data_IF_865785511063
#
_entry.id   IF_865785511063
#
_cell.length_a   1.000
_cell.length_b   1.000
_cell.length_c   1.000
_cell.angle_alpha   90.00
_cell.angle_beta   90.00
_cell.angle_gamma   90.00
#
_symmetry.space_group_name_H-M   'P 1'
#
loop_
_entity.id
_entity.type
_entity.pdbx_description
1 polymer ?
#
# COMPACT_ATOMS: atom_id res chain seq x y z
N UNK A 1 22.91 82.96 40.73
CA UNK A 1 22.69 83.22 42.11
C UNK A 1 22.06 81.88 42.54
N UNK A 2 23.17 81.11 43.61
CA UNK A 2 22.65 79.40 44.02
C UNK A 2 21.44 79.51 45.12
N UNK A 3 21.33 78.50 45.99
CA UNK A 3 21.98 77.64 45.76
C UNK A 3 20.85 76.16 46.00
N UNK A 4 20.94 74.79 45.83
CA UNK A 4 21.24 73.71 46.59
C UNK A 4 19.86 72.98 47.76
N UNK A 5 19.69 71.64 47.58
CA UNK A 5 19.57 70.97 48.36
C UNK A 5 18.85 69.53 47.82
N UNK A 6 19.76 68.31 47.53
CA UNK A 6 20.05 67.23 47.98
C UNK A 6 18.76 66.93 49.34
N UNK A 7 18.55 65.78 49.41
CA UNK A 7 18.06 64.35 49.88
C UNK A 7 18.18 62.93 49.16
N UNK A 8 18.72 62.21 49.48
CA UNK A 8 18.85 60.76 49.71
C UNK A 8 17.29 59.84 50.25
N UNK A 9 17.25 59.34 49.69
CA UNK A 9 16.45 57.91 50.42
C UNK A 9 16.18 57.35 49.47
N UNK A 10 16.75 55.90 49.52
CA UNK A 10 16.74 54.42 49.96
C UNK A 10 16.55 53.28 48.77
N UNK A 11 17.39 52.66 49.04
CA UNK A 11 16.78 50.95 48.06
C UNK A 11 15.99 50.35 48.31
N UNK A 12 15.84 49.86 47.69
CA UNK A 12 15.07 48.25 47.23
C UNK A 12 15.18 47.29 46.45
N UNK A 13 16.35 46.90 46.28
CA UNK A 13 16.71 45.80 44.91
C UNK A 13 15.45 44.83 45.35
N UNK A 14 14.51 44.59 44.61
CA UNK A 14 13.64 43.52 43.87
C UNK A 14 13.82 42.69 42.80
N UNK A 15 14.92 41.51 43.03
CA UNK A 15 15.24 41.03 42.22
C UNK A 15 14.15 39.45 42.02
N UNK A 16 13.39 40.08 41.09
CA UNK A 16 12.34 38.44 40.57
C UNK A 16 13.09 37.80 39.51
N UNK A 17 12.89 36.55 39.78
CA UNK A 17 13.25 35.90 38.26
C UNK A 17 12.54 35.97 37.63
N UNK A 18 12.50 36.24 36.35
CA UNK A 18 11.80 35.97 34.96
C UNK A 18 12.26 34.18 34.90
N UNK A 19 11.19 33.87 35.07
CA UNK A 19 10.47 32.80 34.75
C UNK A 19 10.32 32.57 33.01
N UNK A 20 11.29 32.48 32.18
CA UNK A 20 10.98 32.21 30.82
C UNK A 20 10.21 31.17 30.55
N UNK A 21 8.88 30.63 30.42
CA UNK A 21 8.03 29.55 29.74
C UNK A 21 7.90 29.95 28.64
N UNK A 22 9.02 28.94 28.14
CA UNK A 22 9.12 28.60 26.29
C UNK A 22 7.97 28.44 25.93
N UNK A 23 7.01 29.35 25.41
CA UNK A 23 5.92 28.70 24.74
C UNK A 23 6.31 28.01 23.66
N UNK A 24 5.85 26.44 23.65
CA UNK A 24 6.09 25.58 22.16
C UNK A 24 5.20 26.00 21.40
N UNK A 25 5.10 27.06 20.19
CA UNK A 25 4.50 27.66 19.62
C UNK A 25 3.82 26.15 18.72
N UNK A 26 2.48 26.25 18.44
CA UNK A 26 1.70 24.67 18.01
C UNK A 26 2.70 25.21 16.54
N UNK A 27 3.46 23.79 16.14
CA UNK A 27 3.78 23.55 14.89
C UNK A 27 2.25 23.51 14.39
N UNK A 28 1.69 24.52 13.72
CA UNK A 28 0.34 24.95 12.73
C UNK A 28 0.80 23.71 11.46
N UNK A 29 0.54 22.22 11.25
CA UNK A 29 -0.08 21.68 10.15
C UNK A 29 -0.83 22.54 9.50
N UNK A 30 0.20 22.98 8.18
CA UNK A 30 0.16 23.31 6.92
C UNK A 30 -0.82 22.38 6.30
N UNK A 31 -2.46 22.82 6.71
CA UNK A 31 -3.01 21.90 5.71
C UNK A 31 -3.12 22.84 4.35
N UNK A 32 -2.45 21.72 3.60
CA UNK A 32 -2.39 22.03 2.10
C UNK A 32 -4.10 22.57 1.59
N UNK A 33 -4.29 23.54 1.47
CA UNK A 33 -5.38 24.08 1.17
C UNK A 33 -5.09 24.05 -0.37
N UNK A 34 -6.46 23.72 -0.76
CA UNK A 34 -6.96 23.65 -2.18
C UNK A 34 -6.74 25.36 -2.77
N UNK A 35 -6.03 25.46 -3.77
CA UNK A 35 -6.40 27.07 -4.25
C UNK A 35 -7.24 27.24 -4.68
N UNK A 36 -7.87 28.16 -4.93
CA UNK A 36 -9.03 28.22 -5.70
C UNK A 36 -8.49 29.04 -7.18
N UNK A 37 -9.21 28.29 -7.90
CA UNK A 37 -8.33 28.65 -9.57
C UNK A 37 -9.58 27.93 -10.54
N UNK A 38 -10.39 28.63 -11.46
CA UNK A 38 -10.69 27.84 -12.37
C UNK A 38 -10.51 26.59 -13.15
N UNK A 39 -9.25 26.65 -13.37
CA UNK A 39 -8.42 25.69 -13.92
C UNK A 39 -7.59 24.88 -13.10
N UNK A 40 -7.64 23.38 -12.66
CA UNK A 40 -6.26 22.97 -12.04
C UNK A 40 -5.96 22.13 -12.44
N UNK A 41 -4.51 21.89 -12.31
CA UNK A 41 -3.79 20.48 -13.08
C UNK A 41 -3.32 19.56 -12.06
N UNK A 42 -3.06 18.77 -12.84
CA UNK A 42 -3.01 17.14 -12.47
C UNK A 42 -1.85 16.61 -12.97
N UNK A 43 -0.64 15.92 -12.58
CA UNK A 43 -0.25 14.81 -13.01
C UNK A 43 -0.74 13.28 -12.68
N UNK A 44 -1.42 12.84 -13.73
CA UNK A 44 -1.86 11.90 -13.57
C UNK A 44 -0.46 10.20 -13.31
N UNK A 45 0.79 10.33 -14.01
CA UNK A 45 1.38 9.64 -13.62
C UNK A 45 2.13 9.76 -12.31
N UNK A 46 2.23 10.52 -12.18
CA UNK A 46 2.68 10.78 -10.73
C UNK A 46 1.99 10.33 -9.03
N UNK A 47 0.65 10.80 -9.63
CA UNK A 47 -0.82 10.39 -8.86
C UNK A 47 -0.49 8.82 -8.67
N UNK A 48 -0.40 8.18 -10.44
CA UNK A 48 -0.32 6.60 -10.13
C UNK A 48 1.21 6.25 -9.31
N UNK A 49 2.17 6.95 -9.67
CA UNK A 49 3.66 6.35 -8.81
C UNK A 49 3.51 7.15 -7.18
N UNK A 50 2.81 7.77 -6.83
CA UNK A 50 3.42 8.29 -5.74
C UNK A 50 2.23 7.88 -4.60
N UNK A 51 0.92 7.61 -4.69
CA UNK A 51 -0.14 7.34 -4.35
C UNK A 51 0.08 5.49 -3.53
N UNK A 52 -0.32 5.64 -2.30
CA UNK A 52 -0.52 3.76 -1.64
C UNK A 52 -1.45 3.10 -2.61
N UNK A 53 -2.14 4.05 -2.91
CA UNK A 53 -2.97 2.76 -4.32
C UNK A 53 -2.65 2.53 -5.44
N UNK A 54 -1.59 3.55 -5.74
CA UNK A 54 -0.86 3.10 -7.20
C UNK A 54 0.05 2.49 -7.04
N UNK A 55 0.95 2.25 -5.83
CA UNK A 55 2.05 0.99 -5.69
C UNK A 55 1.64 0.19 -4.96
N UNK A 56 0.48 -0.36 -4.89
CA UNK A 56 -0.28 -1.36 -4.34
C UNK A 56 -0.89 -2.46 -5.62
N UNK A 57 -1.46 -1.45 -6.77
CA UNK A 57 -1.22 -2.28 -8.20
C UNK A 57 0.13 -2.95 -8.37
N UNK A 58 1.04 -1.99 -8.52
CA UNK A 58 1.95 -1.90 -9.28
C UNK A 58 2.70 -3.08 -8.80
N UNK A 59 2.84 -3.14 -7.42
CA UNK A 59 3.59 -4.61 -6.65
C UNK A 59 2.12 -5.72 -6.67
N UNK A 60 0.72 -5.71 -7.26
CA UNK A 60 0.37 -6.76 -7.14
C UNK A 60 0.82 -7.44 -8.33
N UNK A 61 0.84 -6.22 -9.52
CA UNK A 61 1.41 -6.78 -11.26
C UNK A 61 2.60 -7.39 -10.91
N UNK A 62 3.30 -6.92 -10.33
CA UNK A 62 4.67 -7.68 -10.07
C UNK A 62 4.50 -9.08 -9.55
N UNK A 63 3.92 -9.37 -8.82
CA UNK A 63 3.83 -10.57 -7.87
C UNK A 63 2.92 -11.37 -8.81
N UNK A 64 2.09 -10.94 -9.88
CA UNK A 64 1.07 -12.10 -10.47
C UNK A 64 1.97 -12.50 -12.08
N UNK A 65 3.35 -11.43 -12.28
CA UNK A 65 4.42 -11.64 -12.77
C UNK A 65 4.95 -13.11 -12.14
N UNK A 66 5.07 -12.80 -11.36
CA UNK A 66 6.36 -14.27 -10.70
C UNK A 66 6.16 -15.01 -10.65
N UNK A 67 4.33 -15.05 -10.41
CA UNK A 67 3.92 -16.73 -9.97
C UNK A 67 3.32 -16.73 -11.37
N UNK A 68 3.25 -16.58 -12.60
CA UNK A 68 3.97 -16.77 -14.03
C UNK A 68 4.92 -17.34 -14.54
N UNK A 69 5.82 -16.72 -13.98
CA UNK A 69 6.98 -17.24 -14.36
C UNK A 69 7.10 -18.80 -13.71
N UNK A 70 7.02 -18.50 -12.23
CA UNK A 70 7.41 -19.56 -11.46
C UNK A 70 6.23 -20.87 -11.48
N UNK A 71 4.75 -20.78 -11.81
CA UNK A 71 4.09 -21.82 -12.94
C UNK A 71 4.76 -22.14 -14.18
N UNK A 72 5.32 -21.56 -14.78
CA UNK A 72 5.61 -21.91 -16.70
C UNK A 72 6.78 -22.50 -15.96
N UNK A 73 8.06 -22.16 -15.11
CA UNK A 73 8.95 -22.93 -14.66
C UNK A 73 8.41 -24.56 -14.36
N UNK A 74 7.67 -24.66 -13.15
CA UNK A 74 7.43 -25.51 -13.04
C UNK A 74 6.37 -26.76 -13.71
N UNK A 75 5.71 -26.34 -14.73
CA UNK A 75 5.03 -27.08 -15.76
C UNK A 75 6.13 -27.39 -16.74
N UNK A 76 7.26 -26.97 -17.04
CA UNK A 76 8.07 -27.04 -17.95
C UNK A 76 9.40 -28.63 -17.18
N UNK A 77 9.28 -28.64 -15.76
CA UNK A 77 9.78 -29.09 -15.49
C UNK A 77 8.77 -30.37 -15.34
N UNK A 78 7.76 -30.75 -15.30
CA UNK A 78 6.24 -31.62 -15.34
C UNK A 78 6.82 -32.04 -16.82
N UNK A 79 6.69 -31.49 -17.85
CA UNK A 79 6.83 -31.65 -19.03
C UNK A 79 7.75 -32.73 -19.40
N UNK A 80 8.85 -32.54 -19.09
CA UNK A 80 10.15 -32.98 -19.25
C UNK A 80 10.38 -34.51 -18.54
N UNK A 81 10.05 -34.08 -17.09
CA UNK A 81 9.82 -35.65 -15.87
C UNK A 81 8.70 -36.51 -17.22
N UNK A 82 7.43 -35.90 -17.66
CA UNK A 82 6.80 -37.13 -17.72
C UNK A 82 7.69 -37.33 -19.77
N UNK A 83 7.99 -36.68 -19.97
CA UNK A 83 8.67 -36.91 -21.44
C UNK A 83 9.79 -38.06 -20.98
N UNK A 84 10.67 -38.30 -19.99
CA UNK A 84 11.75 -38.83 -19.90
C UNK A 84 10.93 -40.20 -19.37
N UNK A 85 9.80 -40.05 -18.56
CA UNK A 85 8.83 -41.35 -17.98
C UNK A 85 8.23 -42.50 -19.38
N UNK A 86 8.24 -41.15 -20.28
CA UNK A 86 7.59 -42.27 -21.27
C UNK A 86 8.64 -42.74 -22.35
N UNK A 87 9.58 -41.65 -22.38
CA UNK A 87 10.92 -42.94 -23.37
C UNK A 87 11.48 -43.96 -22.34
N UNK A 88 11.06 -43.87 -21.37
CA UNK A 88 11.76 -45.51 -20.22
C UNK A 88 10.00 -46.39 -20.61
N UNK A 89 9.54 -46.12 -20.54
CA UNK A 89 8.28 -47.27 -21.08
C UNK A 89 8.44 -47.26 -22.91
N UNK A 90 8.93 -46.78 -23.58
CA UNK A 90 9.14 -47.50 -24.63
C UNK A 90 9.11 -48.91 -25.07
N UNK A 91 10.27 -49.03 -24.74
CA UNK A 91 10.92 -50.54 -24.65
C UNK A 91 9.92 -51.76 -24.05
N UNK A 92 8.92 -51.60 -23.32
CA UNK A 92 8.35 -52.02 -22.20
C UNK A 92 6.73 -52.00 -22.93
N UNK A 93 6.24 -51.12 -23.47
CA UNK A 93 4.84 -51.26 -23.77
C UNK A 93 4.95 -51.69 -25.30
N UNK A 94 3.61 -51.58 -25.51
CA UNK A 94 3.37 -51.96 -27.00
C UNK A 94 3.41 -51.16 -27.91
N UNK A 95 3.52 -51.06 -29.47
CA UNK A 95 3.49 -50.17 -30.52
C UNK A 95 2.48 -49.00 -30.33
N UNK A 96 1.37 -49.88 -30.35
CA UNK A 96 -0.07 -49.20 -30.35
C UNK A 96 -0.60 -48.27 -28.89
N UNK A 97 0.04 -49.05 -27.90
CA UNK A 97 -0.41 -48.15 -26.60
C UNK A 97 0.64 -46.91 -26.12
N UNK A 98 1.75 -47.20 -26.72
CA UNK A 98 2.71 -46.14 -26.75
C UNK A 98 2.55 -44.98 -27.69
N UNK A 99 1.51 -45.10 -28.54
CA UNK A 99 1.58 -44.24 -29.63
C UNK A 99 0.25 -43.54 -29.02
N UNK A 100 -0.39 -43.85 -28.27
CA UNK A 100 -1.60 -43.47 -27.07
C UNK A 100 -1.38 -42.52 -26.40
N UNK A 101 -0.38 -43.27 -25.96
CA UNK A 101 0.57 -42.21 -24.60
C UNK A 101 1.19 -41.16 -25.14
N UNK A 102 1.43 -41.04 -26.29
CA UNK A 102 2.62 -40.17 -26.91
C UNK A 102 1.49 -39.29 -27.71
N UNK A 103 0.92 -39.57 -28.24
CA UNK A 103 -0.58 -38.40 -28.73
C UNK A 103 -1.11 -37.99 -27.49
N UNK A 104 -1.25 -38.46 -26.47
CA UNK A 104 -2.05 -37.44 -25.35
C UNK A 104 -0.96 -36.72 -24.59
N UNK A 105 0.40 -36.99 -24.75
CA UNK A 105 1.38 -36.25 -24.14
C UNK A 105 1.42 -34.67 -25.39
N UNK A 106 1.53 -35.15 -26.51
CA UNK A 106 1.44 -34.09 -27.33
C UNK A 106 0.19 -33.13 -27.22
N UNK A 107 -1.00 -33.78 -27.10
CA UNK A 107 -1.69 -32.77 -26.90
C UNK A 107 -2.29 -32.49 -25.25
N UNK A 108 -1.51 -32.65 -24.01
CA UNK A 108 -0.97 -31.81 -23.19
C UNK A 108 -0.05 -30.72 -23.66
N UNK A 109 1.03 -30.82 -23.81
CA UNK A 109 1.84 -30.28 -23.89
C UNK A 109 1.29 -28.70 -24.90
N UNK A 110 0.75 -28.98 -25.99
CA UNK A 110 0.03 -28.08 -26.75
C UNK A 110 -0.98 -27.14 -25.71
N UNK A 111 -1.68 -27.87 -24.99
CA UNK A 111 -2.69 -27.36 -24.06
C UNK A 111 -1.76 -26.34 -23.39
N UNK A 112 -1.33 -26.66 -22.62
CA UNK A 112 0.07 -26.25 -21.49
C UNK A 112 0.37 -25.26 -22.20
N UNK A 113 1.22 -24.99 -23.56
CA UNK A 113 1.61 -24.03 -24.41
C UNK A 113 0.36 -22.57 -24.75
N UNK A 114 -0.58 -23.61 -24.99
CA UNK A 114 -1.65 -22.55 -25.17
C UNK A 114 -2.42 -21.57 -24.08
N UNK A 115 -2.72 -21.84 -22.92
CA UNK A 115 -2.88 -21.61 -21.44
C UNK A 115 -1.63 -20.60 -20.86
N UNK A 116 -0.47 -21.01 -20.96
CA UNK A 116 0.93 -20.27 -20.52
C UNK A 116 0.65 -19.42 -21.17
N UNK A 117 0.72 -18.92 -22.84
CA UNK A 117 0.67 -17.81 -23.86
C UNK A 117 -0.58 -17.46 -23.44
N UNK A 118 -1.83 -17.44 -23.37
CA UNK A 118 -3.29 -16.71 -22.82
C UNK A 118 -2.46 -16.25 -21.56
N UNK A 119 -2.21 -16.80 -20.53
CA UNK A 119 -2.51 -15.76 -19.25
C UNK A 119 -1.23 -14.93 -19.39
N UNK A 120 0.15 -14.98 -20.16
CA UNK A 120 1.08 -14.27 -20.45
C UNK A 120 0.36 -12.41 -21.29
N UNK A 121 -0.76 -12.87 -22.15
CA UNK A 121 -1.56 -12.02 -22.74
C UNK A 121 -2.36 -10.98 -21.99
N UNK A 122 -2.98 -12.05 -20.96
CA UNK A 122 -3.52 -10.98 -20.49
C UNK A 122 -3.33 -10.47 -18.90
N UNK A 123 -1.67 -10.93 -18.23
CA UNK A 123 -1.18 -10.18 -17.14
C UNK A 123 -0.96 -8.74 -18.16
N UNK A 124 -0.23 -9.03 -19.46
CA UNK A 124 0.08 -7.91 -20.51
C UNK A 124 -0.95 -6.75 -20.34
N UNK A 125 -2.13 -7.25 -21.22
CA UNK A 125 -3.46 -6.66 -20.68
C UNK A 125 -4.15 -5.85 -19.50
N UNK A 126 -3.30 -6.63 -18.71
CA UNK A 126 -3.69 -5.80 -17.34
C UNK A 126 -2.83 -4.70 -16.99
N UNK A 127 -1.76 -5.26 -16.87
CA UNK A 127 -0.93 -3.59 -17.02
C UNK A 127 -1.10 -2.75 -17.66
N UNK A 128 -1.35 -2.75 -19.16
CA UNK A 128 -1.46 -1.66 -20.18
C UNK A 128 -2.91 -1.08 -19.54
N UNK A 129 -3.76 -1.40 -18.71
CA UNK A 129 -4.87 -1.28 -18.74
C UNK A 129 -5.05 -0.35 -16.82
N UNK A 130 -4.09 -0.67 -16.02
CA UNK A 130 -3.65 -0.51 -14.41
C UNK A 130 -3.78 0.93 -14.54
N UNK A 131 -3.21 1.35 -15.14
CA UNK A 131 -3.28 3.57 -14.86
C UNK A 131 -4.45 3.49 -15.32
N UNK A 132 -5.23 3.46 -16.51
CA UNK A 132 -6.80 3.69 -16.40
C UNK A 132 -7.70 3.23 -15.64
N UNK A 133 -7.27 2.65 -15.11
CA UNK A 133 -8.11 1.51 -14.07
C UNK A 133 -8.12 2.41 -12.48
N UNK A 134 -6.73 2.58 -12.66
CA UNK A 134 -6.40 3.36 -11.15
C UNK A 134 -7.47 5.12 -11.80
N UNK A 135 -6.88 5.66 -12.66
CA UNK A 135 -7.81 7.00 -12.91
C UNK A 135 -8.88 6.72 -12.70
N UNK A 136 -9.78 5.62 -12.94
CA UNK A 136 -11.12 5.69 -12.66
C UNK A 136 -11.65 5.80 -10.99
N UNK A 137 -10.68 5.01 -10.87
CA UNK A 137 -11.13 4.60 -9.18
C UNK A 137 -10.82 6.42 -8.12
N UNK A 138 -10.14 7.39 -8.91
CA UNK A 138 -9.76 8.10 -8.21
C UNK A 138 -10.16 9.50 -8.41
N UNK A 139 -10.83 9.30 -9.61
CA UNK A 139 -11.96 10.16 -10.34
C UNK A 139 -13.06 10.96 -9.34
N UNK A 140 -13.44 10.10 -7.90
CA UNK A 140 -13.96 10.65 -7.57
C UNK A 140 -13.76 11.90 -6.49
N UNK A 141 -12.45 11.57 -6.15
CA UNK A 141 -11.49 12.24 -5.11
C UNK A 141 -11.07 13.50 -5.97
N UNK A 142 -10.59 13.32 -6.86
CA UNK A 142 -10.46 14.73 -8.18
C UNK A 142 -11.37 15.43 -8.49
N UNK A 143 -13.08 14.67 -8.28
CA UNK A 143 -13.98 15.47 -8.29
C UNK A 143 -14.53 16.67 -7.09
N UNK A 144 -14.08 16.07 -5.91
CA UNK A 144 -14.14 16.23 -4.42
C UNK A 144 -12.94 17.60 -4.88
N UNK A 145 -12.21 17.59 -4.55
CA UNK A 145 -11.10 18.29 -4.85
C UNK A 145 -11.26 19.93 -5.91
N UNK A 146 -11.94 19.42 -6.95
CA UNK A 146 -12.30 20.32 -7.90
C UNK A 146 -13.37 21.44 -7.55
N UNK A 147 -14.37 20.80 -6.84
CA UNK A 147 -15.10 21.83 -6.04
C UNK A 147 -15.32 22.51 -4.81
N UNK A 148 -13.93 21.98 -4.23
CA UNK A 148 -13.38 22.78 -3.00
C UNK A 148 -13.01 23.94 -3.33
N UNK A 149 -11.93 23.95 -4.97
CA UNK A 149 -11.18 24.95 -5.03
C UNK A 149 -11.99 25.69 -6.09
N UNK A 150 -13.61 25.20 -6.09
CA UNK A 150 -14.46 26.35 -7.01
C UNK A 150 -13.91 26.09 -8.78
N UNK A 151 -13.41 25.12 -9.15
CA UNK A 151 -12.29 24.56 -10.26
C UNK A 151 -13.84 24.21 -10.81
N UNK A 152 -13.53 24.68 -12.67
CA UNK A 152 -14.34 24.01 -12.98
C UNK A 152 -13.82 22.78 -14.52
N UNK A 153 -12.67 23.06 -14.39
CA UNK A 153 -11.71 22.15 -14.63
C UNK A 153 -10.75 21.81 -14.61
N UNK A 154 -10.28 20.07 -14.51
CA UNK A 154 -8.80 20.15 -13.97
C UNK A 154 -8.47 19.23 -15.65
N UNK A 155 -7.07 19.67 -15.12
CA UNK A 155 -5.94 19.38 -16.80
C UNK A 155 -5.10 18.65 -16.61
N UNK A 156 -4.82 17.53 -17.61
CA UNK A 156 -3.55 16.46 -17.29
C UNK A 156 -2.41 17.53 -17.79
N UNK A 157 -1.10 17.80 -16.79
CA UNK A 157 -0.27 18.49 -16.73
C UNK A 157 0.97 18.69 -18.44
N UNK A 158 1.10 17.39 -18.43
CA UNK A 158 1.24 16.90 -19.97
C UNK A 158 0.75 17.92 -21.37
N UNK A 159 -0.66 17.75 -21.19
CA UNK A 159 -1.28 18.69 -22.23
C UNK A 159 -0.97 20.36 -22.13
N UNK A 160 -0.45 20.61 -20.40
CA UNK A 160 -0.10 21.98 -20.78
C UNK A 160 1.11 22.61 -21.07
N UNK A 161 0.85 23.57 -21.36
CA UNK A 161 2.86 24.06 -21.93
C UNK A 161 3.29 25.25 -20.86
N UNK A 162 2.43 25.74 -20.17
CA UNK A 162 3.29 26.52 -18.77
C UNK A 162 1.85 26.81 -17.96
N UNK A 163 2.03 26.56 -16.78
CA UNK A 163 0.98 26.69 -15.39
C UNK A 163 2.09 27.37 -14.29
N UNK A 164 1.44 27.81 -13.65
CA UNK A 164 1.95 27.94 -12.42
C UNK A 164 1.42 27.28 -11.20
N UNK A 165 2.89 26.96 -10.26
CA UNK A 165 2.79 25.99 -9.58
C UNK A 165 1.57 25.98 -9.23
N UNK A 166 0.76 26.97 -8.80
CA UNK A 166 -0.22 27.46 -7.97
C UNK A 166 -1.37 26.49 -8.08
N UNK A 167 -1.61 26.32 -9.10
CA UNK A 167 -2.76 25.85 -10.00
C UNK A 167 -2.41 24.29 -9.91
N UNK A 168 -1.41 23.30 -9.63
CA UNK A 168 -0.73 21.99 -9.72
C UNK A 168 -1.32 21.53 -8.16
N UNK A 169 -2.19 20.78 -8.61
CA UNK A 169 -2.77 19.90 -7.21
C UNK A 169 -2.50 18.30 -6.62
N UNK A 170 -1.21 18.11 -7.71
CA UNK A 170 -1.00 16.73 -7.71
C UNK A 170 -0.73 16.52 -6.66
N UNK A 171 -0.04 16.90 -5.92
CA UNK A 171 0.92 16.38 -4.12
C UNK A 171 -0.96 16.70 -3.19
N UNK A 172 -1.77 17.63 -3.44
CA UNK A 172 -2.90 17.70 -2.88
C UNK A 172 -3.77 16.33 -2.90
N UNK A 173 -3.74 16.00 -4.28
CA UNK A 173 -4.42 15.10 -4.61
C UNK A 173 -3.91 13.32 -3.96
N UNK A 174 -2.34 13.72 -4.02
CA UNK A 174 -2.00 12.26 -3.49
C UNK A 174 -2.41 12.34 -1.97
N UNK A 175 -2.38 13.35 -0.97
CA UNK A 175 -2.67 12.85 -0.16
C UNK A 175 -4.08 13.06 0.43
N UNK A 176 -4.71 13.21 -1.05
CA UNK A 176 -6.44 12.87 -0.37
C UNK A 176 -6.48 11.24 -0.78
N UNK A 177 -5.91 10.78 -1.97
CA UNK A 177 -6.27 10.00 -2.61
C UNK A 177 -5.62 8.39 -1.56
N UNK A 178 -4.74 9.09 -0.60
CA UNK A 178 -4.12 7.90 0.05
C UNK A 178 -4.88 8.21 1.23
N UNK A 179 -5.73 9.10 2.04
CA UNK A 179 -6.60 9.22 3.50
C UNK A 179 -7.84 8.33 3.06
N UNK A 180 -8.18 8.43 1.60
CA UNK A 180 -9.21 8.34 0.77
C UNK A 180 -9.73 6.71 0.46
N UNK A 181 -8.56 6.26 -0.49
CA UNK A 181 -8.51 4.98 -0.84
C UNK A 181 -7.27 4.12 -0.86
N UNK A 182 -6.03 4.32 0.43
CA UNK A 182 -4.78 4.12 0.17
C UNK A 182 -5.38 2.64 1.06
N UNK A 183 -4.57 1.71 1.16
CA UNK A 183 -4.82 0.36 2.12
C UNK A 183 -4.48 1.35 3.44
N UNK A 184 -5.03 0.68 4.62
CA UNK A 184 -5.43 1.42 5.95
C UNK A 184 -3.60 1.27 6.27
N UNK A 185 -2.77 2.72 6.54
CA UNK A 185 -1.76 2.78 6.78
C UNK A 185 -1.86 1.56 8.25
N UNK A 186 -0.77 -0.13 7.96
CA UNK A 186 -0.19 -0.27 9.35
C UNK A 186 -0.94 0.31 10.68
N UNK A 187 -1.45 -0.09 11.24
CA UNK A 187 -1.38 1.02 12.76
C UNK A 187 0.10 1.16 13.42
N UNK A 188 0.80 2.52 13.05
CA UNK A 188 1.78 2.30 13.97
C UNK A 188 1.65 2.89 15.42
N UNK A 189 -0.01 2.92 16.30
CA UNK A 189 -0.04 3.49 16.91
C UNK A 189 -1.03 2.39 18.04
N UNK A 190 -0.25 1.59 18.55
CA UNK A 190 -0.60 0.55 19.81
C UNK A 190 0.75 -0.05 20.49
N UNK A 191 2.03 0.11 20.64
CA UNK A 191 3.05 -0.24 21.04
C UNK A 191 3.07 0.43 22.55
N UNK A 192 2.11 0.66 23.07
CA UNK A 192 1.53 0.49 24.29
C UNK A 192 1.49 -0.50 25.22
N UNK A 193 2.90 -1.03 25.84
CA UNK A 193 2.98 -2.01 26.56
C UNK A 193 1.74 -1.94 27.76
N UNK A 194 1.22 -2.30 27.72
CA UNK A 194 0.24 -2.85 28.86
C UNK A 194 0.68 -4.52 29.28
N UNK A 195 1.89 -4.60 29.84
CA UNK A 195 2.66 -5.37 30.65
C UNK A 195 1.07 -6.24 31.25
N UNK A 196 0.67 -7.27 30.94
CA UNK A 196 -0.41 -8.38 31.51
C UNK A 196 0.63 -9.22 32.34
N UNK A 197 0.03 -8.25 33.94
CA UNK A 197 0.75 -9.25 34.84
C UNK A 197 0.63 -10.73 34.27
N UNK A 198 0.71 -11.88 34.71
CA UNK A 198 0.26 -13.31 34.90
C UNK A 198 0.24 -13.27 35.92
N UNK A 199 -1.94 -13.26 36.03
CA UNK A 199 -2.26 -13.64 37.39
C UNK A 199 -2.22 -15.42 37.72
N UNK A 200 -1.96 -14.89 38.83
CA UNK A 200 -1.46 -16.36 39.43
C UNK A 200 -3.07 -17.82 39.21
N UNK A 201 -2.42 -18.22 38.37
CA UNK A 201 -3.49 -19.56 38.43
C UNK A 201 -3.72 -20.51 40.03
N UNK A 202 -4.49 -20.34 40.75
CA UNK A 202 -5.11 -20.79 41.53
C UNK A 202 -5.17 -22.70 41.12
N UNK A 203 -4.52 -23.21 41.98
CA UNK A 203 -4.51 -25.11 41.65
C UNK A 203 -5.96 -25.75 42.08
N UNK A 204 -6.47 -26.33 41.04
CA UNK A 204 -7.71 -27.06 40.89
C UNK A 204 -7.68 -28.01 42.39
N UNK A 205 -8.80 -28.36 43.06
CA UNK A 205 -8.62 -29.39 43.70
C UNK A 205 -8.71 -30.70 43.37
N UNK A 206 -7.97 -31.73 43.63
CA UNK A 206 -7.74 -33.12 43.42
C UNK A 206 -9.51 -33.84 43.61
N UNK A 207 -9.27 -34.58 42.24
CA UNK A 207 -10.32 -35.27 42.94
C UNK A 207 -10.68 -36.49 43.47
N UNK A 208 -11.64 -36.98 44.10
CA UNK A 208 -11.68 -38.12 45.36
C UNK A 208 -12.11 -38.98 44.56
N UNK A 209 -11.29 -40.21 44.90
CA UNK A 209 -11.89 -41.46 44.77
C UNK A 209 -13.62 -41.39 44.59
N UNK A 210 -13.66 -42.25 43.75
CA UNK A 210 -15.41 -43.09 43.55
C UNK A 210 -15.03 -44.44 44.25
N UNK A 211 -15.57 -44.75 45.29
CA UNK A 211 -15.96 -46.19 45.81
C UNK A 211 -16.93 -46.54 44.81
N UNK A 212 -16.48 -47.73 43.97
CA UNK A 212 -17.77 -48.62 43.38
C UNK A 212 -18.47 -49.89 44.70
N UNK A 213 -19.51 -50.03 44.58
CA UNK A 213 -20.07 -51.18 45.69
C UNK A 213 -20.40 -52.29 44.67
N UNK A 214 -19.76 -53.21 45.05
CA UNK A 214 -20.12 -54.78 44.43
C UNK A 214 -21.47 -55.07 45.06
N UNK A 215 -21.78 -55.27 43.81
CA UNK A 215 -23.27 -57.15 43.50
C UNK A 215 -23.45 -57.25 42.39
#
# INVERSE_FOLDING_TARGET
>A
MTPLRALLTGAALLTAPLIAVGGAAPVQAQSVGVVQSDILVVDPERLYEETRLGQAITAQLQQEREDLIALNRKLEAELEAEELALTEQRDTTSPEEFRDLADAFDERVQRIRADSQRRVREHERNRERAPLDFMRQVEPVLVELMREAGAAVVMDRRTVLLQADVVDITSAAVQRIDATLGPAAPDEGNADGTEATPETADPAPDPEPETSPAE
#
